data_IF_111754111604
#
_entry.id   IF_111754111604
#
_cell.length_a   1.000
_cell.length_b   1.000
_cell.length_c   1.000
_cell.angle_alpha   90.00
_cell.angle_beta   90.00
_cell.angle_gamma   90.00
#
_symmetry.space_group_name_H-M   'P 1'
#
loop_
_entity.id
_entity.type
_entity.pdbx_description
1 polymer ?
#
# COMPACT_ATOMS: atom_id res chain seq x y z
N UNK A 1 -23.64 -70.06 -80.49
CA UNK A 1 -22.98 -68.97 -80.98
C UNK A 1 -23.56 -67.71 -79.38
N UNK A 2 -23.54 -67.91 -78.38
CA UNK A 2 -23.45 -66.95 -77.32
C UNK A 2 -22.21 -66.25 -76.83
N UNK A 3 -22.84 -64.82 -77.26
CA UNK A 3 -22.07 -63.84 -77.24
C UNK A 3 -22.39 -63.43 -75.21
N UNK A 4 -21.53 -63.67 -74.50
CA UNK A 4 -21.67 -63.01 -72.98
C UNK A 4 -21.04 -61.58 -72.83
N UNK A 5 -22.24 -60.81 -72.75
CA UNK A 5 -22.12 -58.96 -72.27
C UNK A 5 -21.64 -59.19 -71.04
N UNK A 6 -20.47 -58.52 -70.58
CA UNK A 6 -20.06 -58.47 -69.33
C UNK A 6 -20.21 -57.25 -68.62
N UNK A 7 -20.91 -57.04 -67.62
CA UNK A 7 -21.53 -55.61 -67.06
C UNK A 7 -20.59 -55.50 -66.07
N UNK A 8 -19.74 -54.33 -66.24
CA UNK A 8 -19.08 -53.64 -65.59
C UNK A 8 -19.27 -53.18 -64.63
N UNK A 9 -19.97 -53.24 -63.22
CA UNK A 9 -20.28 -52.39 -62.16
C UNK A 9 -19.04 -51.93 -61.84
N UNK A 10 -18.84 -50.48 -61.63
CA UNK A 10 -18.42 -49.54 -61.28
C UNK A 10 -18.58 -49.02 -59.74
N UNK A 11 -18.15 -50.06 -58.83
CA UNK A 11 -17.96 -48.83 -57.63
C UNK A 11 -17.54 -47.93 -57.32
N UNK A 12 -18.13 -46.58 -57.40
CA UNK A 12 -17.91 -45.37 -56.44
C UNK A 12 -17.59 -45.31 -55.31
N UNK A 13 -16.19 -45.72 -54.89
CA UNK A 13 -16.10 -44.72 -53.34
C UNK A 13 -16.32 -43.66 -52.78
N UNK A 14 -17.41 -43.38 -52.68
CA UNK A 14 -17.61 -41.84 -51.61
C UNK A 14 -16.51 -41.60 -50.53
N UNK A 15 -15.65 -41.35 -50.64
CA UNK A 15 -14.55 -41.07 -49.28
C UNK A 15 -15.21 -39.74 -48.86
N UNK A 16 -16.06 -39.66 -47.58
CA UNK A 16 -17.06 -38.87 -46.53
C UNK A 16 -15.06 -38.18 -45.73
N UNK A 17 -14.51 -36.92 -45.61
CA UNK A 17 -13.60 -36.22 -45.14
C UNK A 17 -14.33 -35.60 -44.34
N UNK A 18 -14.71 -36.31 -43.29
CA UNK A 18 -14.79 -35.83 -42.29
C UNK A 18 -13.99 -34.29 -41.56
N UNK A 19 -14.00 -33.15 -42.00
CA UNK A 19 -13.71 -32.05 -41.41
C UNK A 19 -13.49 -32.08 -39.81
N UNK A 20 -12.77 -32.49 -39.18
CA UNK A 20 -12.74 -31.97 -37.65
C UNK A 20 -12.75 -30.78 -37.51
N UNK A 21 -13.96 -29.81 -37.16
CA UNK A 21 -13.82 -28.53 -36.71
C UNK A 21 -12.68 -28.54 -35.22
N UNK A 22 -11.53 -28.43 -35.57
CA UNK A 22 -10.86 -27.95 -34.00
C UNK A 22 -11.14 -26.76 -33.63
N UNK A 23 -12.30 -26.63 -33.05
CA UNK A 23 -12.28 -25.45 -32.33
C UNK A 23 -11.22 -25.33 -30.87
N UNK A 24 -10.20 -24.08 -31.42
CA UNK A 24 -9.10 -23.66 -30.59
C UNK A 24 -10.25 -23.08 -29.53
N UNK A 25 -10.02 -23.75 -28.27
CA UNK A 25 -11.03 -22.88 -27.33
C UNK A 25 -9.69 -21.74 -27.00
N UNK A 26 -9.75 -20.46 -27.28
CA UNK A 26 -8.81 -19.45 -27.26
C UNK A 26 -9.47 -19.51 -25.50
N UNK A 27 -8.61 -19.77 -24.32
CA UNK A 27 -9.16 -19.72 -23.36
C UNK A 27 -8.24 -17.90 -23.19
N UNK A 28 -9.53 -17.38 -23.45
CA UNK A 28 -8.85 -15.98 -22.54
C UNK A 28 -8.68 -15.95 -21.35
N UNK A 29 -7.37 -15.86 -21.05
CA UNK A 29 -7.33 -16.14 -19.69
C UNK A 29 -8.28 -14.32 -19.27
N UNK A 30 -9.07 -14.52 -18.59
CA UNK A 30 -9.89 -13.46 -17.59
C UNK A 30 -8.72 -12.64 -17.05
N UNK A 31 -8.70 -11.37 -17.38
CA UNK A 31 -7.53 -10.52 -16.68
C UNK A 31 -8.23 -10.59 -15.41
N UNK A 32 -8.70 -11.13 -14.24
CA UNK A 32 -8.80 -10.55 -13.00
C UNK A 32 -8.38 -9.40 -12.97
N UNK A 33 -9.50 -8.07 -12.56
CA UNK A 33 -9.30 -6.48 -12.28
C UNK A 33 -8.70 -6.71 -11.00
N UNK A 34 -7.16 -5.96 -10.98
CA UNK A 34 -6.22 -5.57 -9.90
C UNK A 34 -7.44 -4.40 -9.79
N UNK A 35 -6.67 -4.28 -8.20
CA UNK A 35 -7.31 -3.03 -7.10
C UNK A 35 -6.92 -2.05 -7.43
N UNK A 36 -7.90 -0.62 -7.42
CA UNK A 36 -7.31 0.36 -7.75
C UNK A 36 -8.37 1.09 -6.78
N UNK A 37 -8.19 2.73 -6.43
CA UNK A 37 -8.90 3.91 -5.79
C UNK A 37 -9.93 4.23 -6.17
N UNK A 38 -10.37 3.79 -7.52
CA UNK A 38 -11.81 4.52 -8.22
C UNK A 38 -12.50 3.26 -9.13
N UNK A 39 -13.60 3.79 -9.44
CA UNK A 39 -14.55 3.08 -10.31
C UNK A 39 -14.51 1.21 -9.43
N UNK A 40 -14.82 0.44 -10.57
CA UNK A 40 -15.29 -0.93 -10.25
C UNK A 40 -14.28 -1.27 -9.33
N UNK A 41 -13.23 -1.08 -9.15
CA UNK A 41 -12.03 -1.63 -8.53
C UNK A 41 -11.42 -0.67 -7.10
N UNK A 42 -12.39 0.22 -6.99
CA UNK A 42 -12.50 0.95 -6.03
C UNK A 42 -12.01 -0.19 -3.95
N UNK A 43 -11.77 0.60 -3.12
CA UNK A 43 -11.67 0.05 -1.78
C UNK A 43 -12.94 -0.94 -1.29
N UNK A 44 -14.17 -0.17 -1.84
CA UNK A 44 -15.48 -0.97 -1.96
C UNK A 44 -15.97 -1.97 -2.29
N UNK A 45 -14.71 -2.36 -3.23
CA UNK A 45 -14.85 -3.78 -3.80
C UNK A 45 -13.93 -4.87 -4.02
N UNK A 46 -12.82 -4.02 -2.96
CA UNK A 46 -11.45 -5.19 -2.92
C UNK A 46 -12.08 -6.40 -1.85
N UNK A 47 -12.91 -6.51 -1.31
CA UNK A 47 -13.22 -7.82 -1.17
C UNK A 47 -13.64 -8.65 -2.06
N UNK A 48 -14.01 -8.34 -3.05
CA UNK A 48 -14.98 -9.19 -4.07
C UNK A 48 -13.26 -9.30 -5.25
N UNK A 49 -12.91 -8.39 -4.93
CA UNK A 49 -11.72 -8.81 -6.28
C UNK A 49 -10.56 -9.37 -5.50
N UNK A 50 -10.14 -9.35 -4.19
CA UNK A 50 -9.15 -9.94 -3.49
C UNK A 50 -9.96 -11.44 -2.75
N UNK A 51 -10.45 -12.06 -3.39
CA UNK A 51 -10.97 -12.76 -2.35
C UNK A 51 -10.07 -13.62 -1.55
N UNK A 52 -8.73 -13.66 -1.23
CA UNK A 52 -8.24 -14.44 -0.31
C UNK A 52 -7.54 -12.97 0.53
N UNK A 53 -8.07 -11.69 0.08
CA UNK A 53 -7.70 -10.60 1.40
C UNK A 53 -8.31 -10.81 2.62
N UNK A 54 -7.83 -9.70 3.48
CA UNK A 54 -8.55 -9.60 5.23
C UNK A 54 -9.80 -8.55 5.04
N UNK A 55 -9.90 -8.05 3.69
CA UNK A 55 -10.58 -6.67 3.53
C UNK A 55 -11.49 -6.17 3.88
N UNK A 56 -12.18 -7.69 4.48
CA UNK A 56 -13.42 -7.54 4.92
C UNK A 56 -13.24 -7.90 6.73
N UNK A 57 -12.31 -7.81 7.29
CA UNK A 57 -12.17 -8.43 8.91
C UNK A 57 -12.50 -7.11 9.72
N UNK A 58 -12.15 -7.55 10.68
CA UNK A 58 -12.64 -6.61 12.15
C UNK A 58 -11.87 -6.03 12.30
N UNK A 59 -10.65 -5.85 11.87
CA UNK A 59 -9.29 -5.04 12.13
C UNK A 59 -8.81 -3.97 11.35
N UNK A 60 -9.55 -3.68 10.94
CA UNK A 60 -8.99 -2.85 9.59
C UNK A 60 -9.02 -1.70 9.70
N UNK A 61 -7.76 -0.78 8.90
CA UNK A 61 -7.25 0.61 9.10
C UNK A 61 -7.75 1.03 7.57
N UNK A 62 -7.51 2.29 7.43
CA UNK A 62 -7.47 3.42 8.34
C UNK A 62 -8.51 3.48 9.57
N UNK A 63 -8.65 4.37 10.68
CA UNK A 63 -9.81 4.63 11.50
C UNK A 63 -9.31 6.35 11.73
N UNK A 64 -10.86 6.91 12.26
CA UNK A 64 -11.23 8.12 12.25
C UNK A 64 -10.29 7.82 14.43
N UNK A 65 -9.43 8.60 14.73
CA UNK A 65 -8.84 8.78 15.79
C UNK A 65 -9.84 9.86 16.88
N UNK A 66 -10.54 9.63 17.45
CA UNK A 66 -11.62 10.47 18.15
C UNK A 66 -10.21 10.57 19.52
N UNK A 67 -9.93 11.84 19.50
CA UNK A 67 -8.74 12.45 20.26
C UNK A 67 -9.44 12.43 22.52
N UNK A 68 -10.28 12.85 22.14
CA UNK A 68 -11.38 12.69 23.92
C UNK A 68 -11.25 11.57 23.75
N UNK A 69 -11.27 10.11 23.28
CA UNK A 69 -11.76 9.06 23.41
C UNK A 69 -10.37 8.15 23.78
N UNK A 70 -9.18 8.88 23.53
CA UNK A 70 -7.79 8.35 23.40
C UNK A 70 -7.84 8.02 25.27
N UNK A 71 -7.21 6.69 25.55
CA UNK A 71 -6.83 6.61 26.80
C UNK A 71 -5.13 6.66 26.85
N UNK A 72 -4.81 7.31 27.89
CA UNK A 72 -3.12 7.25 28.46
C UNK A 72 -2.75 5.62 28.43
N UNK A 73 -1.90 5.20 28.05
CA UNK A 73 -0.87 4.33 28.04
C UNK A 73 -0.60 3.96 29.05
N UNK A 74 -0.04 3.11 30.17
CA UNK A 74 0.35 2.36 31.15
C UNK A 74 1.32 2.06 31.43
N UNK A 75 2.19 2.04 30.53
CA UNK A 75 3.03 1.60 30.06
C UNK A 75 4.02 2.63 29.78
N UNK A 76 5.04 3.38 30.62
CA UNK A 76 5.73 4.33 30.20
C UNK A 76 7.03 4.25 29.59
N UNK A 77 7.76 3.23 29.78
CA UNK A 77 9.36 3.16 29.62
C UNK A 77 9.82 2.80 28.46
N UNK A 78 9.23 1.61 27.51
CA UNK A 78 9.42 0.60 27.08
C UNK A 78 9.12 1.14 25.08
N UNK A 79 8.01 1.63 25.19
CA UNK A 79 6.74 1.19 24.00
C UNK A 79 7.48 1.70 22.65
N UNK A 80 8.05 2.97 22.28
CA UNK A 80 8.89 2.94 21.18
C UNK A 80 9.84 3.93 21.43
N UNK A 81 11.05 3.15 20.85
CA UNK A 81 12.01 3.59 20.31
C UNK A 81 12.74 3.42 18.99
N UNK A 82 12.96 4.99 18.45
CA UNK A 82 13.49 5.15 17.28
C UNK A 82 14.71 5.12 17.10
N UNK A 83 15.46 4.03 16.31
CA UNK A 83 16.87 3.62 16.43
C UNK A 83 17.43 4.34 14.57
N UNK A 84 17.10 5.49 14.09
CA UNK A 84 17.30 5.76 13.22
C UNK A 84 18.82 6.92 13.04
N UNK A 85 19.54 6.74 12.02
CA UNK A 85 20.61 7.02 11.87
C UNK A 85 20.42 8.38 10.71
N UNK A 86 21.56 9.55 10.77
CA UNK A 86 21.10 10.82 10.17
C UNK A 86 21.61 10.79 8.34
N UNK A 87 21.60 9.00 8.44
CA UNK A 87 22.42 8.93 6.84
C UNK A 87 21.30 7.55 6.26
N UNK A 88 20.06 7.48 6.59
CA UNK A 88 19.45 6.08 5.94
C UNK A 88 19.55 5.97 4.30
N UNK A 89 20.14 5.03 4.27
CA UNK A 89 20.33 4.73 2.92
C UNK A 89 19.37 4.01 1.82
N UNK A 90 19.07 5.31 1.00
CA UNK A 90 17.86 4.86 -0.29
C UNK A 90 18.35 4.02 -1.44
N UNK A 91 17.24 3.04 -1.60
CA UNK A 91 17.75 1.82 -2.25
C UNK A 91 17.26 2.08 -3.79
N UNK A 92 15.96 2.62 -3.83
CA UNK A 92 15.41 2.32 -4.87
C UNK A 92 14.13 3.10 -5.00
N UNK A 93 13.34 4.24 -5.69
CA UNK A 93 12.33 4.10 -5.82
C UNK A 93 11.23 3.86 -6.84
N UNK A 94 10.16 3.41 -6.42
CA UNK A 94 9.14 3.13 -7.05
C UNK A 94 8.22 3.58 -7.64
N UNK A 95 7.27 4.01 -8.81
CA UNK A 95 5.83 3.90 -8.69
C UNK A 95 5.11 2.72 -8.95
N UNK A 96 4.71 2.49 -8.30
CA UNK A 96 3.69 1.18 -8.28
C UNK A 96 2.36 1.12 -8.84
N UNK A 97 1.96 2.17 -9.40
CA UNK A 97 0.60 2.42 -9.93
C UNK A 97 -0.30 2.72 -9.02
N UNK A 98 0.01 2.77 -7.52
CA UNK A 98 -0.79 3.00 -6.47
C UNK A 98 -0.28 4.58 -5.47
N UNK A 99 1.25 4.19 -5.56
CA UNK A 99 2.06 5.17 -4.67
C UNK A 99 3.36 5.54 -5.02
N UNK A 100 3.52 6.11 -4.96
CA UNK A 100 5.43 6.64 -5.19
C UNK A 100 5.81 5.83 -3.64
N UNK A 101 6.79 4.86 -3.89
CA UNK A 101 7.37 4.37 -2.70
C UNK A 101 8.88 4.53 -2.60
N UNK A 102 9.36 4.57 -1.37
CA UNK A 102 10.90 4.48 -1.64
C UNK A 102 11.58 3.60 -0.49
N UNK A 103 11.85 2.56 -0.97
CA UNK A 103 12.85 1.12 -0.26
C UNK A 103 14.02 1.51 0.33
N UNK A 104 14.34 1.41 1.43
CA UNK A 104 15.61 1.33 1.98
C UNK A 104 16.61 0.48 2.21
N UNK A 105 18.03 0.54 2.22
CA UNK A 105 18.67 -0.60 2.64
C UNK A 105 18.71 -1.18 4.35
N UNK A 106 19.04 -2.10 4.64
CA UNK A 106 18.88 -2.22 5.87
C UNK A 106 19.82 -1.45 7.02
N UNK A 107 19.40 -1.05 7.94
CA UNK A 107 20.21 -0.17 9.14
C UNK A 107 18.88 0.90 9.87
N UNK A 108 18.15 1.43 9.88
CA UNK A 108 17.23 2.14 10.68
C UNK A 108 16.18 0.76 10.67
N UNK A 109 15.61 1.56 11.92
CA UNK A 109 14.96 0.22 12.98
C UNK A 109 13.98 0.94 14.13
N UNK A 110 12.84 0.38 14.74
CA UNK A 110 12.59 0.77 15.87
C UNK A 110 11.94 -0.31 16.35
N UNK A 111 12.33 -0.15 17.86
CA UNK A 111 11.76 -0.75 18.84
C UNK A 111 10.71 -0.90 19.41
N UNK A 112 10.01 -1.58 19.36
CA UNK A 112 8.70 -1.56 19.98
C UNK A 112 8.16 -2.40 21.23
N UNK A 113 7.38 -2.29 21.88
CA UNK A 113 7.19 -3.19 22.50
C UNK A 113 8.20 -4.31 22.89
N UNK A 114 9.41 -4.04 22.75
CA UNK A 114 10.66 -4.72 23.09
C UNK A 114 11.17 -5.69 21.67
N UNK A 115 10.30 -5.58 20.78
CA UNK A 115 10.96 -6.38 19.33
C UNK A 115 11.05 -5.24 18.44
N UNK A 116 12.36 -5.81 17.57
CA UNK A 116 13.32 -4.49 16.77
C UNK A 116 12.05 -5.07 15.38
N UNK A 117 11.96 -3.86 14.78
CA UNK A 117 11.09 -3.91 13.21
C UNK A 117 11.86 -2.67 12.45
N UNK A 118 12.73 -3.05 11.45
CA UNK A 118 13.42 -2.70 10.32
C UNK A 118 13.15 -1.82 9.47
N UNK A 119 13.08 -0.62 9.29
CA UNK A 119 12.58 0.20 7.99
C UNK A 119 12.60 -0.35 7.18
N UNK A 120 11.60 -0.92 6.09
CA UNK A 120 11.59 -1.31 4.75
C UNK A 120 11.03 -0.26 3.58
N UNK A 121 10.32 0.26 3.78
CA UNK A 121 9.37 1.46 2.93
C UNK A 121 9.10 2.72 3.16
N UNK A 122 8.60 3.48 3.16
CA UNK A 122 7.77 5.08 2.78
C UNK A 122 7.01 5.16 1.68
N UNK A 123 6.25 5.29 2.13
CA UNK A 123 4.88 6.00 0.58
C UNK A 123 4.17 7.04 1.49
N UNK A 124 3.21 7.33 0.64
CA UNK A 124 2.78 8.19 0.53
C UNK A 124 0.91 8.40 -0.12
N UNK A 125 -0.12 8.86 0.69
CA UNK A 125 -1.13 8.88 0.61
C UNK A 125 -1.93 10.45 0.60
N UNK A 126 -2.47 10.90 -0.53
CA UNK A 126 -2.95 12.11 -0.87
C UNK A 126 -4.55 12.00 -0.96
N UNK A 127 -5.39 12.50 -0.36
CA UNK A 127 -5.30 13.01 1.36
C UNK A 127 -4.94 11.79 2.02
N UNK A 128 -4.86 12.15 3.22
CA UNK A 128 -4.50 11.55 4.13
C UNK A 128 -5.39 10.22 4.70
N UNK A 129 -5.07 9.03 4.70
CA UNK A 129 -5.77 7.50 5.11
C UNK A 129 -6.58 7.98 6.71
N UNK A 130 -5.72 8.02 7.57
CA UNK A 130 -6.25 8.67 9.02
C UNK A 130 -6.85 9.46 9.15
N UNK A 131 -7.85 9.70 10.20
CA UNK A 131 -8.25 11.30 10.31
C UNK A 131 -8.64 11.62 11.60
N UNK A 132 -8.15 12.59 12.36
CA UNK A 132 -8.36 12.90 14.03
C UNK A 132 -9.36 13.70 14.02
N UNK A 133 -10.13 13.61 14.82
CA UNK A 133 -11.31 14.38 14.99
C UNK A 133 -12.35 14.58 13.66
N UNK A 134 -12.52 13.84 12.38
CA UNK A 134 -13.03 13.85 11.54
C UNK A 134 -12.42 14.71 10.29
N UNK A 135 -11.19 15.38 11.10
CA UNK A 135 -9.90 16.15 10.02
C UNK A 135 -9.24 15.30 9.23
N UNK A 136 -9.62 15.15 8.54
CA UNK A 136 -8.40 14.63 6.88
C UNK A 136 -7.46 15.82 6.70
N UNK A 137 -6.05 15.49 6.48
CA UNK A 137 -5.13 16.46 6.39
C UNK A 137 -4.91 15.74 4.52
N UNK A 138 -3.88 17.10 4.21
CA UNK A 138 -3.62 16.99 2.81
C UNK A 138 -2.61 16.05 2.36
N UNK A 139 -1.96 15.16 3.28
CA UNK A 139 -0.79 14.55 3.41
C UNK A 139 -0.66 13.36 4.24
N UNK A 140 -0.69 12.33 4.08
CA UNK A 140 0.16 11.34 5.04
C UNK A 140 1.11 10.18 4.53
N UNK A 141 2.46 10.32 5.51
CA UNK A 141 3.66 9.29 5.51
C UNK A 141 3.69 7.82 6.02
N UNK A 142 3.75 6.81 5.55
CA UNK A 142 4.04 5.99 5.57
C UNK A 142 5.42 5.10 6.04
N UNK A 143 5.88 5.09 7.39
CA UNK A 143 6.79 4.10 7.10
C UNK A 143 6.85 3.02 7.84
N UNK A 144 6.85 2.24 6.42
CA UNK A 144 6.72 0.72 6.71
C UNK A 144 7.68 -0.19 7.52
N UNK A 145 7.83 -0.73 9.14
CA UNK A 145 9.00 -1.71 9.67
C UNK A 145 8.32 -3.06 9.88
N UNK A 146 9.49 -4.03 9.42
CA UNK A 146 8.71 -5.13 9.16
C UNK A 146 10.18 -6.23 10.18
N UNK A 147 9.56 -6.92 11.30
CA UNK A 147 10.17 -7.66 12.26
C UNK A 147 11.14 -8.84 11.80
N UNK A 148 11.48 -9.62 12.07
CA UNK A 148 12.34 -10.74 11.67
C UNK A 148 11.19 -12.30 11.28
N UNK A 149 9.97 -12.07 12.82
CA UNK A 149 8.94 -12.60 12.39
C UNK A 149 7.80 -12.49 11.13
N UNK A 150 8.12 -11.29 10.12
CA UNK A 150 7.49 -10.89 9.45
C UNK A 150 6.25 -9.93 10.02
N UNK A 151 5.87 -9.93 11.24
CA UNK A 151 5.67 -9.00 11.75
C UNK A 151 5.03 -7.25 11.30
N UNK A 152 4.27 -6.65 10.86
CA UNK A 152 4.51 -5.21 10.45
C UNK A 152 4.21 -4.12 11.90
N UNK A 153 5.03 -3.09 11.93
CA UNK A 153 4.95 -1.73 12.50
C UNK A 153 4.53 -0.41 11.12
N UNK A 154 3.63 0.29 11.19
CA UNK A 154 3.45 1.34 10.52
C UNK A 154 3.66 2.36 11.41
N UNK A 155 4.51 3.79 11.19
CA UNK A 155 4.72 4.69 11.73
C UNK A 155 3.62 5.82 10.76
N UNK A 156 3.05 6.52 11.07
CA UNK A 156 2.18 7.47 10.04
C UNK A 156 2.35 8.91 10.56
N UNK A 157 2.83 9.48 9.73
CA UNK A 157 2.96 11.33 9.59
C UNK A 157 2.23 11.90 9.08
N UNK A 158 1.67 12.99 9.16
CA UNK A 158 0.52 13.70 9.26
C UNK A 158 0.67 14.93 8.49
N UNK A 159 0.43 15.41 7.68
CA UNK A 159 1.24 16.74 6.94
C UNK A 159 0.15 17.70 6.79
N UNK A 160 0.27 18.73 6.91
CA UNK A 160 -0.38 19.90 6.51
C UNK A 160 0.29 21.07 6.20
N UNK A 161 -0.33 21.98 5.39
CA UNK A 161 0.60 23.12 4.49
C UNK A 161 1.02 23.97 5.22
N UNK A 162 1.89 24.78 4.78
CA UNK A 162 2.80 25.54 4.86
C UNK A 162 4.19 25.81 4.12
N UNK A 163 5.17 25.78 4.87
CA UNK A 163 6.30 26.56 4.13
C UNK A 163 6.98 24.70 3.59
N UNK A 164 8.05 25.01 2.77
CA UNK A 164 8.71 23.93 1.98
C UNK A 164 9.72 23.04 3.11
N UNK A 165 9.24 21.78 2.90
CA UNK A 165 10.31 20.72 3.67
C UNK A 165 11.73 20.35 3.05
N UNK A 166 13.10 20.70 3.36
CA UNK A 166 13.80 20.22 2.85
C UNK A 166 14.07 18.39 1.94
N UNK A 167 13.40 18.29 3.32
CA UNK A 167 13.07 16.63 3.05
C UNK A 167 12.23 16.14 1.57
N UNK A 168 11.53 16.71 1.58
CA UNK A 168 10.22 16.84 0.91
C UNK A 168 10.86 17.07 -1.15
N UNK A 169 11.75 18.41 -0.93
CA UNK A 169 12.60 17.97 -1.67
C UNK A 169 13.51 17.26 -2.57
N UNK A 170 13.66 16.56 -1.52
CA UNK A 170 14.82 15.65 -1.70
C UNK A 170 13.47 14.55 -1.89
N UNK A 171 12.57 13.85 -1.68
CA UNK A 171 11.71 13.17 -2.45
C UNK A 171 11.13 13.57 -3.55
N UNK A 172 10.70 14.61 -4.00
CA UNK A 172 10.38 15.13 -5.27
C UNK A 172 11.70 15.05 -6.57
N UNK A 173 12.88 15.67 -5.69
CA UNK A 173 14.15 15.01 -6.63
C UNK A 173 14.34 14.05 -7.93
N UNK A 174 13.49 12.67 -7.45
CA UNK A 174 13.38 11.87 -8.04
C UNK A 174 12.04 11.53 -9.22
N UNK A 175 11.33 12.72 -8.62
CA UNK A 175 9.92 12.91 -9.91
C UNK A 175 10.38 13.53 -11.33
N UNK A 176 9.06 13.31 -12.53
CA UNK A 176 8.69 11.99 -12.38
C UNK A 176 9.04 10.97 -12.19
N UNK A 177 8.12 9.85 -12.20
CA UNK A 177 8.66 8.39 -12.46
C UNK A 177 7.49 7.39 -13.03
N UNK A 178 8.26 6.84 -14.24
CA UNK A 178 6.48 6.51 -15.30
C UNK A 178 5.83 5.00 -14.38
N UNK A 179 4.70 5.27 -14.12
CA UNK A 179 3.56 3.94 -13.64
C UNK A 179 4.41 2.78 -13.82
N UNK A 180 4.25 1.80 -12.71
CA UNK A 180 5.35 0.76 -13.02
C UNK A 180 6.64 0.26 -13.55
N UNK A 181 7.33 1.53 -13.31
CA UNK A 181 8.85 1.58 -13.10
C UNK A 181 9.85 1.66 -11.34
N UNK A 182 10.88 1.23 -11.64
CA UNK A 182 11.51 1.42 -10.66
C UNK A 182 12.64 2.25 -11.21
N UNK A 183 13.08 3.10 -10.29
CA UNK A 183 14.79 3.57 -10.31
C UNK A 183 15.70 3.53 -9.04
N UNK A 184 16.68 2.49 -9.64
CA UNK A 184 17.80 2.28 -8.54
C UNK A 184 18.22 3.45 -7.76
N UNK A 185 18.57 3.94 -6.60
CA UNK A 185 18.81 5.15 -6.10
C UNK A 185 20.43 4.92 -5.52
N UNK A 186 21.55 5.87 -5.47
CA UNK A 186 22.78 5.35 -4.41
C UNK A 186 22.56 6.96 -3.47
N UNK A 187 22.11 7.42 -2.63
CA UNK A 187 21.66 8.30 -1.60
C UNK A 187 21.33 8.13 -0.66
N UNK A 188 21.11 9.01 0.09
CA UNK A 188 20.94 8.82 1.40
C UNK A 188 20.02 10.34 1.67
N UNK A 189 19.38 10.41 3.08
CA UNK A 189 18.43 11.07 3.64
C UNK A 189 18.35 11.27 5.20
N UNK A 190 18.30 12.26 5.74
CA UNK A 190 18.32 12.14 7.41
C UNK A 190 16.54 12.13 7.72
N UNK A 191 15.94 10.31 7.83
CA UNK A 191 14.55 10.89 7.62
C UNK A 191 14.01 10.82 9.19
N UNK A 192 15.26 11.24 10.23
CA UNK A 192 14.52 11.78 11.72
C UNK A 192 13.91 13.23 11.27
N UNK A 193 13.88 13.83 9.96
CA UNK A 193 13.51 14.92 10.02
C UNK A 193 11.63 14.76 9.81
N UNK A 194 11.29 13.98 9.31
CA UNK A 194 10.01 13.69 9.45
C UNK A 194 9.35 13.87 10.57
N UNK A 195 10.38 13.28 11.94
CA UNK A 195 9.31 13.28 13.06
C UNK A 195 8.84 14.76 13.38
N UNK A 196 7.60 14.96 14.08
CA UNK A 196 6.87 16.20 14.59
C UNK A 196 8.12 16.61 15.53
N UNK A 197 8.10 17.96 16.46
CA UNK A 197 8.96 18.49 17.54
C UNK A 197 8.15 17.23 18.78
N UNK A 198 6.70 17.78 18.67
CA UNK A 198 6.11 17.00 19.98
C UNK A 198 5.83 15.62 19.52
N UNK A 199 6.19 14.75 19.50
CA UNK A 199 6.65 12.86 18.98
C UNK A 199 5.35 12.72 20.26
N UNK A 200 4.76 13.35 20.26
CA UNK A 200 3.10 12.32 21.17
C UNK A 200 2.53 11.57 19.70
N UNK A 201 1.85 10.61 20.20
CA UNK A 201 1.52 9.81 19.38
C UNK A 201 0.03 8.65 19.61
N UNK A 202 -0.33 8.31 18.97
CA UNK A 202 -1.41 7.46 18.93
C UNK A 202 -0.95 5.54 18.33
N UNK A 203 -1.49 5.01 19.48
CA UNK A 203 -1.11 3.40 18.63
C UNK A 203 -2.32 2.92 19.09
N UNK A 204 -2.86 1.69 17.79
CA UNK A 204 -3.76 0.92 17.90
C UNK A 204 -3.61 -0.40 17.10
N UNK A 205 -4.34 -1.69 17.54
CA UNK A 205 -3.81 -2.72 16.34
C UNK A 205 -4.41 -2.38 15.49
N UNK A 206 -4.23 -2.36 13.92
CA UNK A 206 -5.14 -2.61 12.69
C UNK A 206 -4.67 -3.61 11.73
N UNK A 207 -4.90 -2.86 10.32
CA UNK A 207 -4.01 -4.01 9.22
C UNK A 207 -3.53 -2.74 8.50
N UNK A 208 -2.94 -3.36 7.21
CA UNK A 208 -2.63 -3.18 5.99
C UNK A 208 -4.01 -2.16 5.18
N UNK A 209 -3.59 -0.97 5.17
CA UNK A 209 -4.82 -0.34 4.03
C UNK A 209 -4.77 0.03 2.77
N UNK A 210 -3.89 -1.20 1.69
CA UNK A 210 -4.43 -1.45 0.88
C UNK A 210 -4.52 -3.32 0.69
N UNK A 211 -4.80 -3.97 -0.04
CA UNK A 211 -4.99 -5.65 -0.27
C UNK A 211 -3.57 -5.98 -0.40
N UNK A 212 -3.38 -7.15 0.28
CA UNK A 212 -4.55 -7.96 1.01
C UNK A 212 -5.07 -7.51 2.08
N UNK A 213 -4.59 -6.27 2.85
CA UNK A 213 -5.54 -5.84 4.28
C UNK A 213 -4.66 -6.91 5.09
N UNK A 214 -4.04 -7.18 5.47
CA UNK A 214 -3.51 -8.19 6.02
C UNK A 214 -3.70 -7.50 7.66
N UNK A 215 -4.43 -8.12 8.69
CA UNK A 215 -4.50 -7.64 9.92
C UNK A 215 -3.40 -7.99 10.85
N UNK A 216 -3.47 -7.62 11.84
CA UNK A 216 -2.03 -7.60 13.19
C UNK A 216 -1.03 -6.59 13.39
N UNK A 217 -1.10 -5.07 12.23
CA UNK A 217 -0.33 -4.47 12.07
C UNK A 217 -0.34 -3.55 13.20
N UNK A 218 0.50 -3.15 13.67
CA UNK A 218 0.30 -2.29 15.05
C UNK A 218 0.95 -0.68 14.06
N UNK A 219 0.14 -0.07 15.09
CA UNK A 219 0.09 2.03 14.09
C UNK A 219 0.45 2.60 15.02
N UNK A 220 1.31 3.46 14.46
CA UNK A 220 1.73 4.54 15.36
C UNK A 220 1.63 5.77 14.67
N UNK A 221 0.59 6.34 15.10
CA UNK A 221 0.33 7.61 14.53
C UNK A 221 0.65 9.25 14.81
N UNK A 222 1.67 9.87 14.78
CA UNK A 222 2.27 11.18 15.01
C UNK A 222 1.22 12.17 14.98
N UNK A 223 0.73 12.30 16.66
CA UNK A 223 -0.26 13.03 16.96
C UNK A 223 -0.09 14.91 16.12
N UNK A 224 0.80 15.46 16.03
CA UNK A 224 1.09 16.48 15.66
C UNK A 224 1.44 16.64 14.61
N UNK A 225 0.92 17.20 13.34
CA UNK A 225 1.52 17.16 11.94
C UNK A 225 2.71 17.79 11.13
N UNK A 226 3.46 17.48 10.37
CA UNK A 226 4.62 18.23 9.97
C UNK A 226 4.05 19.28 8.96
N UNK A 227 4.77 20.06 8.87
CA UNK A 227 4.81 21.05 7.56
C UNK A 227 5.40 21.00 6.36
N UNK A 228 4.47 20.94 5.46
CA UNK A 228 4.99 20.81 3.67
C UNK A 228 4.21 21.87 2.85
N UNK A 229 4.53 22.21 2.03
CA UNK A 229 4.15 23.48 1.15
C UNK A 229 2.86 22.90 0.30
N UNK A 230 1.76 23.39 -0.22
CA UNK A 230 1.54 23.19 -1.26
C UNK A 230 1.97 22.65 -2.53
N UNK A 231 3.05 23.16 -3.00
CA UNK A 231 3.76 22.54 -4.48
C UNK A 231 4.30 21.16 -3.88
N UNK A 232 4.57 21.41 -2.89
CA UNK A 232 4.94 19.64 -2.68
C UNK A 232 4.31 18.65 -2.65
N UNK A 233 2.79 18.89 -2.41
CA UNK A 233 1.79 18.16 -2.13
C UNK A 233 1.57 18.13 -3.59
N UNK A 234 1.19 19.05 -4.57
CA UNK A 234 0.72 18.61 -5.31
C UNK A 234 1.60 17.83 -6.65
N UNK A 235 2.93 18.11 -6.15
CA UNK A 235 3.93 17.29 -7.06
C UNK A 235 3.81 15.95 -6.32
N UNK A 236 3.54 15.35 -5.43
CA UNK A 236 3.63 14.28 -5.26
C UNK A 236 2.03 13.80 -5.85
N UNK A 237 1.09 14.46 -5.69
CA UNK A 237 -0.62 14.19 -6.19
C UNK A 237 0.11 13.74 -7.15
N UNK A 238 0.50 14.78 -7.86
CA UNK A 238 0.63 14.54 -9.89
C UNK A 238 1.30 13.09 -10.49
N UNK A 239 2.12 12.68 -9.58
CA UNK A 239 2.40 11.50 -9.86
C UNK A 239 1.95 9.86 -8.80
N UNK A 240 1.06 10.59 -8.36
CA UNK A 240 0.33 8.86 -7.63
C UNK A 240 -1.51 8.97 -8.42
N UNK A 241 -1.97 8.19 -7.96
CA UNK A 241 -3.03 8.14 -8.22
C UNK A 241 -3.98 9.15 -7.62
N UNK A 242 -4.96 9.91 -7.89
CA UNK A 242 -5.84 11.05 -7.50
C UNK A 242 -6.71 10.13 -5.92
N UNK A 243 -6.39 10.42 -5.34
CA UNK A 243 -7.10 10.24 -3.55
C UNK A 243 -6.87 8.19 -3.00
N UNK A 244 -5.53 8.54 -3.56
CA UNK A 244 -4.89 6.99 -3.02
C UNK A 244 -5.24 6.62 -1.39
N UNK A 245 -6.50 6.79 -1.36
CA UNK A 245 -6.56 6.42 0.39
C UNK A 245 -8.01 5.80 0.16
N UNK A 246 -7.93 4.64 1.45
CA UNK A 246 -9.30 3.63 2.06
C UNK A 246 -9.54 4.78 2.76
N UNK A 247 -11.13 4.89 2.64
CA UNK A 247 -11.83 5.69 4.00
C UNK A 247 -11.74 4.69 5.32
N UNK A 248 -12.32 5.14 6.43
CA UNK A 248 -12.13 5.29 8.06
C UNK A 248 -12.62 3.68 7.73
N UNK A 249 -12.53 3.05 8.45
CA UNK A 249 -12.91 1.55 8.84
C UNK A 249 -13.41 1.33 10.54
N UNK A 250 -14.41 0.81 10.46
CA UNK A 250 -15.09 0.59 12.40
C UNK A 250 -14.14 0.42 13.33
N UNK A 251 -13.83 1.04 13.95
CA UNK A 251 -13.12 0.97 15.13
C UNK A 251 -13.23 -0.47 15.97
N UNK A 252 -14.91 -1.15 15.92
CA UNK A 252 -15.05 -2.40 16.48
C UNK A 252 -14.35 -2.51 17.80
N UNK A 253 -14.58 -1.78 18.93
CA UNK A 253 -14.37 -1.86 20.07
C UNK A 253 -12.78 -2.18 20.25
N UNK A 254 -11.85 -1.71 19.64
CA UNK A 254 -10.51 -1.55 19.51
C UNK A 254 -10.26 -0.50 20.49
N UNK A 255 -9.15 -0.34 20.99
CA UNK A 255 -8.92 0.89 21.73
C UNK A 255 -7.15 1.44 20.86
N UNK A 256 -7.51 2.44 21.33
CA UNK A 256 -6.89 3.38 20.79
C UNK A 256 -6.12 4.30 22.09
N UNK A 257 -4.74 4.54 22.02
CA UNK A 257 -3.86 4.75 23.26
C UNK A 257 -3.28 6.10 22.78
N UNK A 258 -2.95 6.72 23.55
CA UNK A 258 -1.82 8.27 23.53
C UNK A 258 -0.78 8.17 24.53
N UNK A 259 0.17 7.86 23.73
CA UNK A 259 1.50 7.95 24.43
C UNK A 259 2.31 9.27 24.42
N UNK A 260 3.48 9.28 25.27
CA UNK A 260 4.49 10.38 25.11
C UNK A 260 5.55 9.93 24.82
N UNK A 261 6.60 10.57 23.66
CA UNK A 261 7.70 10.00 23.31
C UNK A 261 8.79 10.64 24.34
N UNK A 262 9.45 9.90 24.66
CA UNK A 262 10.55 10.11 25.67
C UNK A 262 12.15 10.43 25.27
#
# INVERSE_FOLDING_TARGET
MNRFVAIIVIFALISITSCKSDKTETHTKEHQPHWSYDGETSPEHWVEIEKNSDCDGNRQSPINIIDIDTKPTQQKDTLLKVLYTPKTALKQVTNNGHSIQFDFEAGDSIQYHGEIYHLSQLHFHEPSEHTINGIRYPLEIHLVHKSKSNAYTVMSVLAKEGAKSQLFEFFESFLPIKVNTTKEINQSSDLTTLFPKNKNFYTYGGSLTTPPCTENVNWIIFKEPIIVSVDEVLKLKNNMPKNNYRNEQPLNNREVSINTFQ
#
